data_IF_267187595273
#
_entry.id   IF_267187595273
#
_cell.length_a   1.000
_cell.length_b   1.000
_cell.length_c   1.000
_cell.angle_alpha   90.00
_cell.angle_beta   90.00
_cell.angle_gamma   90.00
#
_symmetry.space_group_name_H-M   'P 1'
#
loop_
_entity.id
_entity.type
_entity.pdbx_description
1 polymer ?
#
# COMPACT_ATOMS: atom_id res chain seq x y z
N UNK A 1 4.26 21.71 14.35
CA UNK A 1 3.95 21.07 13.22
C UNK A 1 2.74 21.80 12.55
N UNK A 2 2.06 21.98 11.80
CA UNK A 2 1.07 22.45 11.07
C UNK A 2 0.47 21.03 10.55
N UNK A 3 0.13 19.95 10.84
CA UNK A 3 -0.56 18.69 10.37
C UNK A 3 -0.81 18.00 11.12
N UNK A 4 -2.05 17.27 10.95
CA UNK A 4 -3.23 16.17 11.58
C UNK A 4 -3.00 15.00 10.91
N UNK A 5 -2.96 13.80 11.46
CA UNK A 5 -3.57 12.40 10.89
C UNK A 5 -4.99 12.98 10.73
N UNK A 6 -5.24 11.73 9.71
CA UNK A 6 -6.83 11.25 9.44
C UNK A 6 -6.83 9.91 9.07
N UNK A 7 -8.03 9.09 10.03
CA UNK A 7 -7.61 7.46 9.68
C UNK A 7 -9.21 7.19 9.21
N UNK A 8 -10.04 8.29 9.40
CA UNK A 8 -11.50 8.24 8.67
C UNK A 8 -11.48 8.12 6.86
N UNK A 9 -11.72 7.71 6.07
CA UNK A 9 -12.00 7.43 4.65
C UNK A 9 -12.87 8.61 4.41
N UNK A 10 -13.98 8.82 5.11
CA UNK A 10 -15.16 9.74 4.61
C UNK A 10 -14.59 10.81 5.11
N UNK A 11 -13.45 11.30 6.25
CA UNK A 11 -12.74 12.84 6.49
C UNK A 11 -11.69 13.26 5.54
N UNK A 12 -11.02 12.43 4.13
CA UNK A 12 -10.13 12.97 3.78
C UNK A 12 -11.09 13.48 2.51
N UNK A 13 -10.61 14.48 1.71
CA UNK A 13 -11.69 15.45 0.78
C UNK A 13 -11.30 14.49 -0.64
N UNK A 14 -12.00 14.07 -1.69
CA UNK A 14 -12.04 12.86 -2.67
C UNK A 14 -11.24 13.42 -3.65
N UNK A 15 -11.38 15.19 -3.98
CA UNK A 15 -10.21 15.28 -4.82
C UNK A 15 -8.82 15.86 -4.81
N UNK A 16 -8.88 16.21 -3.30
CA UNK A 16 -7.12 16.24 -2.71
C UNK A 16 -6.35 14.74 -2.56
N UNK A 17 -7.18 13.55 -2.40
CA UNK A 17 -6.80 12.48 -2.39
C UNK A 17 -6.46 12.29 -4.04
N UNK A 18 -7.26 12.06 -4.91
CA UNK A 18 -7.00 11.69 -6.21
C UNK A 18 -6.43 12.46 -6.63
N UNK A 19 -6.50 13.61 -6.89
CA UNK A 19 -4.95 14.60 -6.82
C UNK A 19 -3.73 14.29 -6.36
N UNK A 20 -3.80 13.89 -5.33
CA UNK A 20 -2.28 13.24 -4.64
C UNK A 20 -1.84 12.44 -5.53
N UNK A 21 -2.61 11.12 -5.57
CA UNK A 21 -1.90 9.87 -6.19
C UNK A 21 -1.68 10.46 -7.14
N UNK A 22 -2.20 10.84 -8.33
CA UNK A 22 -2.02 11.23 -9.83
C UNK A 22 -1.11 11.89 -9.88
N UNK A 23 -0.46 12.74 -9.12
CA UNK A 23 0.59 13.82 -9.14
C UNK A 23 1.72 13.37 -9.30
N UNK A 24 1.65 12.45 -7.59
CA UNK A 24 2.93 11.80 -7.22
C UNK A 24 3.44 10.69 -7.77
N UNK A 25 4.55 10.83 -8.20
CA UNK A 25 5.53 10.06 -9.21
C UNK A 25 5.53 8.74 -8.69
N UNK A 26 5.26 8.00 -7.37
CA UNK A 26 5.40 6.51 -7.11
C UNK A 26 3.47 6.49 -7.19
N UNK A 27 2.70 7.33 -7.47
CA UNK A 27 1.52 7.13 -7.59
C UNK A 27 1.15 5.80 -7.64
N UNK A 28 -0.03 5.34 -7.36
CA UNK A 28 -0.22 3.40 -7.83
C UNK A 28 -1.68 3.80 -7.10
N UNK A 29 -2.57 2.46 -8.11
CA UNK A 29 -3.85 2.31 -7.53
C UNK A 29 -3.92 1.55 -5.95
N UNK A 30 -2.93 0.96 -5.94
CA UNK A 30 -2.59 0.81 -4.46
C UNK A 30 -3.15 1.52 -3.07
N UNK A 31 -2.96 3.15 -3.31
CA UNK A 31 -2.96 3.60 -2.24
C UNK A 31 -4.56 4.82 -2.68
N UNK A 32 -5.09 4.37 -3.77
CA UNK A 32 -6.50 5.19 -4.30
C UNK A 32 -7.60 5.01 -3.01
N UNK A 33 -8.73 5.75 -3.28
CA UNK A 33 -9.73 5.66 -2.69
C UNK A 33 -11.24 4.59 -3.24
N UNK A 34 -10.83 4.37 -4.44
CA UNK A 34 -11.07 3.00 -5.44
C UNK A 34 -10.67 1.61 -4.62
N UNK A 35 -9.15 1.44 -4.69
CA UNK A 35 -8.85 0.43 -3.80
C UNK A 35 -9.39 0.26 -2.21
N UNK A 36 -8.84 1.47 -1.45
CA UNK A 36 -9.81 1.12 -0.35
C UNK A 36 -11.39 0.82 -0.23
N UNK A 37 -12.27 1.34 -1.11
CA UNK A 37 -13.56 0.44 -1.35
C UNK A 37 -13.73 -1.16 -1.79
N UNK A 38 -12.51 -1.21 -2.82
CA UNK A 38 -12.61 -2.64 -2.72
C UNK A 38 -12.11 -3.39 -1.78
N UNK A 39 -11.33 -3.01 -0.83
CA UNK A 39 -10.69 -3.96 0.54
C UNK A 39 -12.10 -3.49 1.41
N UNK A 40 -12.48 -3.04 1.32
CA UNK A 40 -13.98 -2.54 2.27
C UNK A 40 -14.96 -3.50 1.98
N UNK A 41 -14.89 -3.49 0.36
CA UNK A 41 -16.29 -4.68 0.00
C UNK A 41 -15.35 -6.72 -0.19
N UNK A 42 -14.65 -6.48 0.31
CA UNK A 42 -14.09 -7.75 0.23
C UNK A 42 -13.90 -8.89 1.73
N UNK A 43 -14.65 -10.14 1.66
CA UNK A 43 -14.73 -10.70 2.66
C UNK A 43 -13.55 -10.96 3.43
N UNK A 44 -13.24 -10.63 4.99
CA UNK A 44 -12.15 -11.02 5.62
C UNK A 44 -10.78 -10.05 5.51
N UNK A 45 -11.58 -8.97 4.66
CA UNK A 45 -10.36 -7.66 4.57
C UNK A 45 -11.33 -6.43 5.87
N UNK A 46 -9.96 -5.98 6.36
CA UNK A 46 -10.27 -4.40 7.02
C UNK A 46 -9.04 -3.48 6.64
N UNK A 47 -9.66 -2.60 5.51
CA UNK A 47 -9.07 -1.56 4.98
C UNK A 47 -8.72 -0.75 6.24
N UNK A 48 -7.24 -0.11 6.01
CA UNK A 48 -6.71 0.92 7.16
C UNK A 48 -6.20 2.24 6.20
N UNK A 49 -6.97 3.30 6.50
CA UNK A 49 -6.35 4.41 5.44
C UNK A 49 -6.07 5.11 6.93
N UNK A 50 -4.56 6.07 6.58
CA UNK A 50 -3.68 7.08 7.57
C UNK A 50 -3.74 7.78 6.18
N UNK A 51 -4.11 9.11 6.70
CA UNK A 51 -3.49 10.80 5.80
C UNK A 51 -3.05 11.60 6.56
N UNK A 52 -1.49 12.03 5.93
CA UNK A 52 -0.98 13.42 7.20
C UNK A 52 -1.60 14.57 5.96
N UNK A 53 -2.13 15.39 6.58
CA UNK A 53 -2.78 16.68 5.93
C UNK A 53 -2.46 17.90 6.64
N UNK A 54 -2.49 19.09 6.07
CA UNK A 54 -2.12 20.43 6.75
C UNK A 54 -3.36 20.75 6.75
N UNK A 55 -3.41 21.98 7.30
CA UNK A 55 -4.37 22.89 8.10
C UNK A 55 -5.14 23.52 7.02
N UNK A 56 -4.84 23.30 5.69
CA UNK A 56 -5.87 24.09 4.67
C UNK A 56 -6.31 22.30 3.86
N UNK A 57 -6.12 21.53 4.16
CA UNK A 57 -6.65 20.00 3.82
C UNK A 57 -5.69 19.39 2.90
N UNK A 58 -4.66 20.05 2.41
CA UNK A 58 -3.51 19.57 1.53
C UNK A 58 -2.78 18.14 1.97
N UNK A 59 -3.23 17.20 1.33
CA UNK A 59 -2.22 15.92 1.66
C UNK A 59 -0.70 16.18 1.65
N UNK A 60 0.15 15.83 2.67
CA UNK A 60 1.50 15.20 2.52
C UNK A 60 2.28 14.24 2.60
N UNK A 61 1.04 12.83 2.93
CA UNK A 61 1.21 11.47 2.57
C UNK A 61 -0.12 10.27 3.14
N UNK A 62 0.32 9.54 2.78
CA UNK A 62 -1.19 8.41 2.81
C UNK A 62 -0.50 7.17 2.55
N UNK A 63 -1.15 6.33 3.60
CA UNK A 63 -0.89 4.69 3.72
C UNK A 63 -2.17 4.34 3.62
N UNK A 64 -2.16 3.10 2.84
CA UNK A 64 -3.29 2.70 2.53
C UNK A 64 -2.70 0.83 2.91
N UNK A 65 -3.47 0.39 3.81
CA UNK A 65 -3.16 -0.71 4.13
C UNK A 65 -4.50 -2.03 4.40
N UNK A 66 -4.07 -2.98 4.36
CA UNK A 66 -5.29 -4.11 4.67
C UNK A 66 -4.87 -5.21 5.24
N UNK A 67 -5.88 -5.39 6.54
CA UNK A 67 -6.35 -6.75 7.32
C UNK A 67 -5.98 -7.79 6.63
N UNK A 68 -5.65 -8.76 6.41
CA UNK A 68 -6.58 -10.13 6.12
C UNK A 68 -6.40 -11.08 7.07
N UNK A 69 -7.76 -11.41 7.38
CA UNK A 69 -7.61 -12.38 8.20
C UNK A 69 -8.05 -14.09 7.75
N UNK A 70 -7.65 -14.75 7.97
CA UNK A 70 -7.59 -16.31 7.47
C UNK A 70 -9.12 -17.20 7.81
N UNK A 71 -9.48 -16.89 8.74
CA UNK A 71 -10.75 -17.24 9.53
C UNK A 71 -11.58 -16.14 10.21
N UNK A 72 -12.60 -16.46 10.32
CA UNK A 72 -13.61 -15.32 10.55
C UNK A 72 -14.15 -15.63 11.85
N UNK A 73 -14.31 -14.80 12.83
CA UNK A 73 -14.54 -14.81 14.44
C UNK A 73 -13.18 -14.69 14.96
N UNK A 74 -13.26 -15.40 16.40
CA UNK A 74 -12.23 -15.01 17.78
C UNK A 74 -11.07 -15.58 17.14
N UNK A 75 -11.06 -16.57 15.92
CA UNK A 75 -9.68 -17.37 15.77
C UNK A 75 -9.37 -16.40 14.52
N UNK A 76 -9.81 -15.49 13.57
CA UNK A 76 -9.18 -14.56 12.60
C UNK A 76 -8.32 -13.67 13.64
N UNK A 77 -8.39 -13.41 14.98
CA UNK A 77 -7.18 -12.18 15.43
C UNK A 77 -5.91 -12.84 15.43
N UNK A 78 -5.95 -14.29 15.64
CA UNK A 78 -4.70 -15.07 15.88
C UNK A 78 -4.27 -15.43 14.36
N UNK A 79 -4.42 -14.89 13.07
CA UNK A 79 -4.11 -15.58 11.67
C UNK A 79 -3.90 -14.24 10.84
N UNK A 80 -4.56 -12.99 11.52
CA UNK A 80 -4.20 -11.86 11.24
C UNK A 80 -3.09 -11.19 10.73
N UNK A 81 -2.60 -10.69 9.13
CA UNK A 81 -1.57 -9.77 9.17
C UNK A 81 -2.11 -8.42 7.88
N UNK A 82 -1.47 -7.72 7.96
CA UNK A 82 -1.46 -6.58 7.41
C UNK A 82 -0.56 -6.32 6.42
N UNK A 83 -0.97 -5.93 5.17
CA UNK A 83 -0.26 -5.76 3.99
C UNK A 83 -0.47 -4.09 3.44
N UNK A 84 0.53 -3.94 3.71
CA UNK A 84 0.63 -2.41 2.86
C UNK A 84 1.60 -2.75 1.00
N UNK A 85 0.19 -2.42 0.07
CA UNK A 85 0.90 -2.64 -1.16
C UNK A 85 1.57 -1.81 -1.89
N UNK A 86 2.59 -1.33 -2.57
CA UNK A 86 3.88 -0.25 -2.95
C UNK A 86 4.40 0.67 -2.33
N UNK A 87 3.76 0.32 -0.78
CA UNK A 87 4.35 1.24 0.37
C UNK A 87 3.45 2.56 0.61
N UNK A 88 3.74 3.18 1.62
CA UNK A 88 3.38 4.90 1.73
C UNK A 88 3.44 5.72 0.70
N UNK A 89 2.70 6.75 0.54
CA UNK A 89 2.91 7.81 -0.38
C UNK A 89 3.55 8.85 0.45
N UNK A 90 4.74 9.80 0.03
CA UNK A 90 4.73 10.62 1.22
C UNK A 90 5.67 12.06 -0.14
N UNK A 91 4.97 13.10 0.14
CA UNK A 91 5.60 14.59 -0.27
C UNK A 91 6.90 14.30 -0.77
N UNK A 92 7.46 14.79 -1.83
CA UNK A 92 9.03 14.93 -1.71
C UNK A 92 9.70 13.81 -0.99
N UNK A 93 9.26 12.38 -0.65
CA UNK A 93 9.43 11.17 0.09
C UNK A 93 9.94 11.93 1.36
N UNK A 94 9.58 12.51 2.25
CA UNK A 94 9.58 13.55 3.51
C UNK A 94 9.85 12.27 4.62
N UNK A 95 11.42 12.32 5.00
CA UNK A 95 11.78 11.40 6.10
C UNK A 95 10.34 11.61 7.27
N UNK A 96 10.36 12.61 7.35
CA UNK A 96 9.66 12.76 8.70
C UNK A 96 8.38 12.57 8.94
N UNK A 97 7.80 12.94 7.64
CA UNK A 97 5.85 12.40 7.13
C UNK A 97 6.01 11.02 7.48
N UNK A 98 6.95 10.42 6.55
CA UNK A 98 7.27 9.12 6.43
C UNK A 98 6.98 8.07 7.84
N UNK A 99 8.01 8.82 8.37
CA UNK A 99 8.02 8.09 9.91
C UNK A 99 6.95 8.49 10.87
N UNK A 100 6.40 9.39 10.92
CA UNK A 100 5.37 9.84 11.64
C UNK A 100 3.97 8.70 11.26
N UNK A 101 3.81 8.25 9.98
CA UNK A 101 3.03 7.47 9.34
C UNK A 101 3.22 5.94 9.50
N UNK A 102 4.43 5.68 9.86
CA UNK A 102 5.00 4.22 9.81
C UNK A 102 4.79 4.02 11.91
N UNK A 103 5.10 5.32 12.41
CA UNK A 103 4.39 5.06 13.99
C UNK A 103 3.04 4.79 14.14
N UNK A 104 1.97 5.87 13.40
CA UNK A 104 0.73 6.03 13.63
C UNK A 104 0.21 4.19 12.99
N UNK A 105 0.59 4.04 11.72
CA UNK A 105 0.18 2.89 11.83
C UNK A 105 0.53 1.37 12.30
N UNK A 106 1.48 1.39 13.00
CA UNK A 106 1.82 0.51 14.00
C UNK A 106 1.36 0.35 15.46
N UNK A 107 0.82 1.63 16.04
CA UNK A 107 -0.29 2.29 17.18
C UNK A 107 -1.69 1.59 16.49
N UNK A 108 -2.09 1.32 14.99
CA UNK A 108 -3.31 1.20 14.68
C UNK A 108 -3.28 -0.45 14.40
N UNK A 109 -2.76 -1.16 13.92
CA UNK A 109 -2.23 -2.48 14.01
C UNK A 109 -1.86 -3.22 14.84
N UNK A 110 -1.04 -2.85 16.05
CA UNK A 110 -0.55 -3.45 17.25
C UNK A 110 -0.61 -4.50 17.44
N UNK A 111 -1.99 -4.65 17.95
CA UNK A 111 -3.15 -5.63 18.59
C UNK A 111 -4.00 -6.51 17.82
N UNK A 112 -3.85 -6.62 16.07
CA UNK A 112 -5.01 -6.63 15.41
C UNK A 112 -4.30 -8.01 14.52
N UNK A 113 -3.02 -8.14 14.12
CA UNK A 113 -2.17 -8.57 13.22
C UNK A 113 -1.09 -9.13 14.05
N UNK A 114 -0.51 -10.18 13.23
CA UNK A 114 0.58 -11.20 14.03
C UNK A 114 2.13 -10.16 13.07
N UNK A 115 1.83 -9.63 12.29
CA UNK A 115 2.94 -9.16 11.19
C UNK A 115 2.48 -8.27 10.41
N UNK A 116 3.04 -7.22 9.87
CA UNK A 116 3.16 -6.70 8.95
C UNK A 116 3.45 -6.64 8.04
N UNK A 117 3.32 -7.17 6.72
CA UNK A 117 4.27 -7.03 5.34
C UNK A 117 4.06 -5.80 4.57
N UNK A 118 4.99 -5.05 3.59
CA UNK A 118 5.42 -4.20 3.07
C UNK A 118 5.92 -4.44 1.88
N UNK A 119 4.84 -4.63 0.76
CA UNK A 119 5.82 -4.99 -0.56
C UNK A 119 5.81 -3.55 -0.93
N UNK A 120 6.69 -3.58 -1.47
CA UNK A 120 7.80 -2.42 -2.31
C UNK A 120 7.97 -2.83 -3.34
N UNK A 121 7.82 -1.80 -4.77
CA UNK A 121 8.04 -2.35 -6.06
C UNK A 121 8.92 -1.06 -6.57
N UNK A 122 9.11 0.27 -5.32
CA UNK A 122 10.41 1.32 -5.55
C UNK A 122 11.46 1.08 -5.24
N UNK A 123 12.10 1.94 -5.69
CA UNK A 123 14.22 1.91 -4.72
C UNK A 123 13.65 2.35 -3.51
N UNK A 124 14.00 2.18 -2.30
CA UNK A 124 14.39 2.37 -0.73
C UNK A 124 14.97 2.57 -0.27
N UNK A 125 16.74 3.20 -1.35
CA UNK A 125 17.42 3.43 -0.44
C UNK A 125 18.00 4.43 0.31
N UNK A 126 16.76 5.72 -0.57
CA UNK A 126 16.89 6.98 0.43
C UNK A 126 16.45 6.69 2.08
N UNK A 127 15.32 5.95 2.18
CA UNK A 127 14.43 5.49 3.31
C UNK A 127 14.50 4.11 4.29
N UNK A 128 15.30 3.27 3.47
CA UNK A 128 15.79 2.24 4.27
C UNK A 128 15.78 2.39 5.77
N UNK A 129 16.41 3.46 6.30
CA UNK A 129 16.70 3.24 7.80
C UNK A 129 15.77 4.07 8.46
N UNK A 130 14.49 4.46 7.77
CA UNK A 130 13.30 4.85 8.48
C UNK A 130 12.14 3.75 8.97
N UNK A 131 12.67 2.91 7.69
CA UNK A 131 11.62 1.72 8.08
C UNK A 131 12.24 0.92 8.85
N UNK A 132 13.58 0.75 9.20
CA UNK A 132 14.23 -0.14 9.67
C UNK A 132 14.04 0.16 11.36
N UNK A 133 14.08 1.59 11.52
CA UNK A 133 13.90 2.62 12.75
C UNK A 133 12.53 2.21 13.24
N UNK A 134 11.15 1.82 12.36
CA UNK A 134 10.27 1.61 12.69
C UNK A 134 9.83 -0.09 13.09
N UNK A 135 10.86 -0.67 12.92
CA UNK A 135 10.67 -2.34 13.47
C UNK A 135 10.92 -3.25 11.58
N UNK A 136 10.90 -2.22 10.40
CA UNK A 136 10.51 -3.54 9.42
C UNK A 136 12.09 -4.26 8.98
N UNK A 137 12.10 -4.97 9.00
CA UNK A 137 13.09 -6.34 8.24
C UNK A 137 13.28 -6.07 6.73
N UNK A 138 14.06 -6.15 5.73
CA UNK A 138 14.22 -5.61 4.41
C UNK A 138 14.52 -7.07 4.05
N UNK A 139 13.83 -7.37 3.02
CA UNK A 139 14.03 -9.13 2.47
C UNK A 139 14.00 -8.55 0.91
N UNK A 140 14.74 -8.99 0.12
CA UNK A 140 14.97 -8.71 -1.47
C UNK A 140 14.08 -10.11 -1.84
N UNK A 141 13.27 -9.68 -2.86
CA UNK A 141 12.58 -10.52 -3.65
C UNK A 141 12.74 -9.88 -5.01
N UNK A 142 12.53 -11.05 -6.25
CA UNK A 142 12.73 -10.57 -7.77
C UNK A 142 11.25 -10.29 -7.83
N UNK A 143 11.51 -8.99 -8.46
CA UNK A 143 9.87 -8.67 -9.03
C UNK A 143 10.23 -9.09 -10.92
N UNK A 144 9.26 -9.76 -11.29
CA UNK A 144 8.96 -10.26 -12.56
C UNK A 144 8.08 -8.85 -12.71
N UNK A 145 9.02 -8.13 -13.98
CA UNK A 145 8.11 -7.07 -14.75
C UNK A 145 7.83 -7.43 -16.01
N UNK A 146 6.41 -7.31 -15.95
CA UNK A 146 6.11 -7.20 -17.83
C UNK A 146 5.52 -5.99 -18.60
N UNK A 147 6.56 -5.35 -19.41
CA UNK A 147 6.72 -4.84 -20.68
C UNK A 147 5.35 -4.65 -21.43
N UNK A 148 4.21 -3.97 -20.41
CA UNK A 148 2.59 -3.70 -21.38
C UNK A 148 2.89 -2.68 -22.22
N UNK A 149 3.79 -2.16 -22.61
CA UNK A 149 3.66 -1.39 -24.00
C UNK A 149 4.13 -2.00 -25.10
N UNK A 150 3.19 -2.77 -25.28
CA UNK A 150 3.52 -3.98 -26.77
C UNK A 150 2.53 -4.12 -27.19
N UNK A 151 2.31 -4.66 -28.22
CA UNK A 151 0.48 -5.49 -28.75
C UNK A 151 0.69 -6.82 -28.45
N UNK A 152 -0.44 -7.40 -27.96
CA UNK A 152 -0.80 -8.67 -27.50
C UNK A 152 -0.02 -9.90 -28.21
N UNK A 153 0.14 -9.46 -29.61
CA UNK A 153 1.05 -10.45 -30.58
C UNK A 153 2.27 -10.74 -29.50
N UNK A 154 3.30 -9.59 -29.64
CA UNK A 154 4.05 -9.41 -28.65
C UNK A 154 4.48 -10.02 -27.44
N UNK A 155 3.60 -9.63 -26.76
CA UNK A 155 3.06 -10.55 -25.54
C UNK A 155 3.03 -11.51 -25.09
N UNK A 156 1.98 -12.68 -26.36
CA UNK A 156 2.17 -13.82 -26.88
C UNK A 156 3.12 -14.86 -26.60
N UNK A 157 4.36 -14.00 -28.08
CA UNK A 157 5.33 -14.47 -28.31
C UNK A 157 6.04 -14.78 -26.84
N UNK A 158 6.42 -13.61 -25.86
CA UNK A 158 7.11 -13.58 -24.75
C UNK A 158 6.47 -14.63 -23.87
N UNK A 159 5.69 -15.10 -24.02
CA UNK A 159 4.93 -16.53 -23.11
C UNK A 159 5.91 -17.95 -23.30
N UNK A 160 6.07 -18.24 -22.34
CA UNK A 160 6.75 -19.72 -22.40
C UNK A 160 5.90 -20.41 -23.33
N UNK A 161 6.68 -21.34 -24.23
CA UNK A 161 5.77 -22.49 -25.30
C UNK A 161 4.99 -23.24 -24.26
N UNK A 162 5.21 -23.77 -23.41
CA UNK A 162 4.77 -24.78 -22.67
C UNK A 162 3.39 -24.35 -21.96
N UNK A 163 3.56 -22.68 -21.49
CA UNK A 163 2.06 -22.13 -21.08
C UNK A 163 1.40 -21.70 -22.29
N UNK A 164 1.74 -21.47 -23.52
CA UNK A 164 0.99 -21.05 -24.56
C UNK A 164 -0.09 -22.42 -24.73
N UNK A 165 0.49 -23.66 -24.87
CA UNK A 165 0.24 -24.61 -25.23
C UNK A 165 -0.78 -25.23 -23.77
N UNK A 166 -0.56 -24.66 -22.91
CA UNK A 166 -1.94 -25.00 -21.76
C UNK A 166 -2.64 -24.05 -21.57
N UNK A 167 -2.88 -22.65 -22.34
CA UNK A 167 -3.87 -21.79 -22.65
C UNK A 167 -4.49 -22.21 -23.55
N UNK A 168 -4.16 -22.78 -24.79
CA UNK A 168 -4.65 -23.16 -26.12
C UNK A 168 -5.65 -24.32 -26.08
N UNK A 169 -5.22 -25.19 -25.33
CA UNK A 169 -5.97 -26.68 -25.32
C UNK A 169 -7.30 -26.79 -24.32
#
# INVERSE_FOLDING_TARGET
MDYKIIKDYLKINIDKWSDFIYKHPNGNIFQTREMFEVYLNTDNYEPIILSVVKSNGDLLGILLAVIQKVFKGLLGSFTARSIIFYGPLVIDDDPTILDFLLKEYDKTVKRKVIYSQLRNMKNWSGVKNIYTANGFVHEDHLNILVNLNQTEDQLWKEVHSKRRNELTS
#
